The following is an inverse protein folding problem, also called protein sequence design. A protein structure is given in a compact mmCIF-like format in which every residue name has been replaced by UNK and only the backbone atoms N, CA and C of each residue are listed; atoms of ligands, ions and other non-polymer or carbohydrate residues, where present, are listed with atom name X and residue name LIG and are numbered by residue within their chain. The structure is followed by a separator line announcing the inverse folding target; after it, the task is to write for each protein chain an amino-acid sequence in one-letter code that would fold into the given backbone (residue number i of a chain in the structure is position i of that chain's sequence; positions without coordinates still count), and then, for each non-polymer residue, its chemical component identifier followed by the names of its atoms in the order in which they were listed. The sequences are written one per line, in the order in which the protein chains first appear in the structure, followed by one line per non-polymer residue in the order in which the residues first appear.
data_IF_017357135681
#
_entry.id   IF_017357135681
#
_cell.length_a   1.000
_cell.length_b   1.000
_cell.length_c   1.000
_cell.angle_alpha   90.00
_cell.angle_beta   90.00
_cell.angle_gamma   90.00
#
_symmetry.space_group_name_H-M   'P 1'
#
loop_
_entity.id
_entity.type
_entity.pdbx_description
1 polymer ?
#
# COMPACT_ATOMS: atom_id res chain seq x y z
N UNK A 1 11.55 8.18 -15.79
CA UNK A 1 10.62 9.72 -14.88
C UNK A 1 9.83 8.86 -14.41
N UNK A 2 9.75 9.65 -13.36
CA UNK A 2 8.43 8.61 -12.76
C UNK A 2 7.02 9.62 -13.08
N UNK A 3 5.86 9.25 -12.93
CA UNK A 3 5.18 10.06 -13.43
C UNK A 3 3.75 9.92 -12.14
N UNK A 4 3.66 10.71 -11.62
CA UNK A 4 2.80 11.18 -10.47
C UNK A 4 1.09 11.74 -10.85
N UNK A 5 0.23 11.14 -10.31
CA UNK A 5 -1.00 12.02 -10.18
C UNK A 5 -1.11 12.88 -9.33
N UNK A 6 -0.93 13.60 -9.31
CA UNK A 6 -1.67 14.65 -7.76
C UNK A 6 -2.78 15.33 -7.96
N UNK A 7 -3.43 15.01 -7.13
CA UNK A 7 -5.18 15.38 -6.54
C UNK A 7 -5.37 15.85 -5.40
N UNK A 8 -5.30 17.50 -5.88
CA UNK A 8 -5.75 18.45 -4.91
C UNK A 8 -6.60 19.51 -5.36
N UNK A 9 -7.35 19.97 -4.35
CA UNK A 9 -8.20 21.19 -4.78
C UNK A 9 -7.52 22.61 -4.22
N UNK A 10 -6.96 22.53 -3.41
CA UNK A 10 -6.63 23.62 -2.94
C UNK A 10 -5.06 23.90 -3.66
N UNK A 11 -5.34 25.46 -5.00
CA UNK A 11 -4.63 25.64 -5.85
C UNK A 11 -3.24 25.85 -4.85
N UNK A 12 -3.12 26.58 -4.10
CA UNK A 12 -1.86 27.07 -3.59
C UNK A 12 -0.80 26.03 -2.84
N UNK A 13 -1.38 25.09 -2.08
CA UNK A 13 -0.92 23.29 -1.92
C UNK A 13 -0.11 22.63 -3.21
N UNK A 14 -1.41 22.78 -4.29
CA UNK A 14 -1.55 21.69 -5.41
C UNK A 14 -0.29 22.50 -6.73
N UNK A 15 0.14 23.84 -6.64
CA UNK A 15 1.13 24.70 -7.12
C UNK A 15 2.48 24.13 -6.20
N UNK A 16 2.25 24.34 -5.24
CA UNK A 16 3.60 24.18 -4.52
C UNK A 16 4.37 23.05 -4.21
N UNK A 17 3.10 21.75 -4.62
CA UNK A 17 3.56 20.37 -4.26
C UNK A 17 3.98 19.87 -6.02
N UNK A 18 3.28 20.44 -6.77
CA UNK A 18 3.70 20.50 -7.88
C UNK A 18 5.04 20.83 -8.83
N UNK A 19 5.71 21.67 -7.51
CA UNK A 19 6.65 22.54 -8.23
C UNK A 19 7.91 21.27 -7.22
N UNK A 20 7.73 20.95 -6.11
CA UNK A 20 8.68 20.06 -5.48
C UNK A 20 8.77 18.74 -6.08
N UNK A 21 7.63 18.14 -6.42
CA UNK A 21 7.59 16.92 -7.16
C UNK A 21 8.66 17.04 -8.45
N UNK A 22 8.33 18.48 -9.20
CA UNK A 22 8.90 18.26 -10.48
C UNK A 22 10.93 18.81 -10.42
N UNK A 23 11.03 19.22 -9.29
CA UNK A 23 12.14 19.29 -8.72
C UNK A 23 12.92 18.07 -8.55
N UNK A 24 12.05 17.11 -7.96
CA UNK A 24 12.34 16.00 -7.59
C UNK A 24 12.57 15.17 -8.97
N UNK A 25 12.43 15.40 -10.06
CA UNK A 25 12.16 14.95 -11.43
C UNK A 25 11.07 14.02 -11.95
N UNK A 26 10.04 14.26 -10.89
CA UNK A 26 9.15 13.62 -11.09
C UNK A 26 8.16 14.52 -12.14
N UNK A 27 7.26 13.20 -12.97
CA UNK A 27 6.07 14.40 -14.03
C UNK A 27 5.15 13.95 -13.19
N UNK A 28 4.30 15.72 -13.17
CA UNK A 28 3.15 15.41 -12.62
C UNK A 28 1.89 16.06 -13.59
N UNK A 29 1.25 14.97 -13.06
CA UNK A 29 0.08 14.99 -13.50
C UNK A 29 -1.37 15.56 -12.51
N UNK A 30 -2.01 16.93 -12.82
CA UNK A 30 -2.44 17.32 -11.92
C UNK A 30 -4.17 17.64 -11.99
N UNK A 31 -4.81 17.12 -10.92
CA UNK A 31 -6.43 17.08 -11.19
C UNK A 31 -6.68 17.81 -9.88
N UNK A 32 -7.73 18.38 -10.04
CA UNK A 32 -7.82 19.79 -9.07
C UNK A 32 -9.71 18.78 -8.42
N UNK A 33 -10.12 17.66 -8.84
CA UNK A 33 -11.10 17.19 -7.64
C UNK A 33 -11.28 15.96 -8.63
N UNK A 34 -11.67 15.00 -7.58
CA UNK A 34 -11.87 13.62 -7.75
C UNK A 34 -13.21 13.21 -9.31
N UNK A 35 -13.42 13.92 -9.61
CA UNK A 35 -13.73 13.52 -11.33
C UNK A 35 -12.51 13.22 -12.26
N UNK A 36 -12.25 14.99 -12.39
CA UNK A 36 -11.01 15.00 -13.12
C UNK A 36 -10.13 13.71 -12.21
N UNK A 37 -9.84 13.40 -11.28
CA UNK A 37 -8.76 12.49 -11.04
C UNK A 37 -9.36 11.33 -12.05
N UNK A 38 -10.32 10.75 -11.60
CA UNK A 38 -11.02 9.61 -12.31
C UNK A 38 -10.43 9.28 -13.81
N UNK A 39 -10.79 10.67 -14.70
CA UNK A 39 -10.91 10.86 -15.90
C UNK A 39 -9.23 11.19 -16.43
N UNK A 40 -8.39 11.65 -15.28
CA UNK A 40 -6.61 11.99 -16.21
C UNK A 40 -6.38 10.04 -15.84
N UNK A 41 -7.06 9.56 -14.70
CA UNK A 41 -6.45 8.02 -14.62
C UNK A 41 -6.87 7.48 -15.47
N UNK A 42 -8.06 7.19 -16.24
CA UNK A 42 -8.51 6.44 -17.32
C UNK A 42 -7.66 6.65 -18.14
N UNK A 43 -7.21 7.68 -18.39
CA UNK A 43 -6.34 8.54 -19.76
C UNK A 43 -4.78 7.96 -19.73
N UNK A 44 -4.70 8.17 -18.56
CA UNK A 44 -2.95 8.01 -18.48
C UNK A 44 -2.46 6.79 -17.27
N UNK A 45 -3.00 5.46 -17.42
CA UNK A 45 -3.39 4.36 -16.35
C UNK A 45 -2.32 3.56 -16.54
N UNK A 46 -1.55 3.57 -17.44
CA UNK A 46 -0.23 2.78 -18.15
C UNK A 46 0.88 3.55 -18.17
N UNK A 47 0.39 5.04 -17.56
CA UNK A 47 2.39 5.93 -17.45
C UNK A 47 2.15 6.31 -16.08
N UNK A 48 1.34 6.61 -15.07
CA UNK A 48 1.04 6.77 -14.05
C UNK A 48 1.63 5.56 -12.94
N UNK A 49 2.45 5.97 -11.93
CA UNK A 49 3.74 5.18 -11.40
C UNK A 49 3.11 5.31 -10.04
N UNK A 50 2.33 6.21 -9.24
CA UNK A 50 2.12 6.70 -8.17
C UNK A 50 1.22 8.04 -8.26
N UNK A 51 0.18 7.98 -7.12
CA UNK A 51 -1.02 8.72 -6.94
C UNK A 51 -0.80 9.35 -5.37
N UNK A 52 -1.09 10.60 -5.47
CA UNK A 52 -1.55 11.74 -4.03
C UNK A 52 -2.40 12.24 -4.53
N UNK A 53 -3.25 11.51 -3.29
CA UNK A 53 -4.94 11.58 -3.27
C UNK A 53 -5.20 12.67 -2.22
N UNK A 54 -5.86 13.47 -2.38
CA UNK A 54 -6.20 14.55 -1.16
C UNK A 54 -7.72 13.64 -0.79
N UNK A 55 -8.10 13.45 0.73
CA UNK A 55 -9.27 13.08 1.11
C UNK A 55 -10.32 13.92 0.86
N UNK A 56 -10.20 15.32 1.18
CA UNK A 56 -11.12 16.19 0.82
C UNK A 56 -11.45 16.74 -0.68
N UNK A 57 -11.84 16.05 -1.46
CA UNK A 57 -12.31 16.82 -2.91
C UNK A 57 -13.46 17.35 -3.14
N UNK A 58 -13.74 17.79 -4.14
CA UNK A 58 -15.52 18.28 -4.86
C UNK A 58 -15.36 17.39 -5.83
N UNK A 59 -16.63 17.06 -5.52
CA UNK A 59 -17.68 16.01 -6.56
C UNK A 59 -17.48 14.54 -6.17
N UNK A 60 -16.18 14.19 -6.30
CA UNK A 60 -16.20 12.71 -5.64
C UNK A 60 -15.03 12.74 -4.85
N UNK A 61 -15.77 12.58 -3.38
CA UNK A 61 -14.72 12.33 -2.56
C UNK A 61 -13.16 11.72 -2.52
N UNK A 62 -12.14 11.82 -1.98
CA UNK A 62 -10.75 11.15 -2.05
C UNK A 62 -11.02 9.49 -2.15
N UNK A 63 -11.44 9.25 -1.16
CA UNK A 63 -11.82 8.18 -0.66
C UNK A 63 -13.10 6.81 -1.86
N UNK A 64 -13.72 8.00 -2.17
CA UNK A 64 -14.56 7.53 -3.32
C UNK A 64 -13.58 6.97 -4.33
N UNK A 65 -12.63 7.55 -4.53
CA UNK A 65 -11.72 8.10 -5.67
C UNK A 65 -10.76 6.95 -5.69
N UNK A 66 -9.69 6.24 -4.90
CA UNK A 66 -9.21 5.42 -4.31
C UNK A 66 -10.30 3.95 -4.82
N UNK A 67 -11.24 4.08 -3.76
CA UNK A 67 -11.80 2.82 -4.24
C UNK A 67 -12.46 2.30 -5.99
N UNK A 68 -12.49 3.08 -6.44
CA UNK A 68 -12.59 3.08 -7.73
C UNK A 68 -11.42 2.83 -8.86
N UNK A 69 -10.31 3.06 -8.25
CA UNK A 69 -8.66 3.21 -9.02
C UNK A 69 -8.27 1.67 -8.71
N UNK A 70 -8.70 0.85 -7.24
CA UNK A 70 -8.59 -0.27 -6.71
C UNK A 70 -9.40 -1.64 -7.02
N UNK A 71 -10.74 -0.99 -8.07
CA UNK A 71 -11.23 -1.89 -8.63
C UNK A 71 -10.04 -2.66 -10.04
N UNK A 72 -9.53 -1.50 -10.61
CA UNK A 72 -8.72 -2.06 -12.16
C UNK A 72 -7.25 -1.60 -11.36
N UNK A 73 -6.27 -1.21 -10.70
CA UNK A 73 -5.47 -1.27 -10.35
C UNK A 73 -4.60 -0.99 -8.97
N UNK A 74 -3.37 -1.42 -9.08
CA UNK A 74 -2.92 -1.69 -7.72
C UNK A 74 -1.48 -1.15 -7.61
N UNK A 75 -1.69 0.70 -8.48
CA UNK A 75 -0.33 1.65 -8.37
C UNK A 75 -1.08 2.07 -7.00
N UNK A 76 0.71 2.31 -6.71
CA UNK A 76 0.43 3.16 -5.42
C UNK A 76 0.06 4.22 -5.20
N UNK A 77 -1.01 4.32 -3.86
CA UNK A 77 -1.60 5.43 -3.93
C UNK A 77 -1.02 6.15 -2.13
N UNK A 78 -1.14 7.41 -1.97
CA UNK A 78 -0.95 8.04 -0.93
C UNK A 78 -1.72 9.02 -0.59
N UNK A 79 -2.93 8.71 0.27
CA UNK A 79 -4.09 9.34 0.78
C UNK A 79 -2.81 11.11 1.38
N UNK A 80 -3.63 12.10 1.12
CA UNK A 80 -3.21 13.27 2.37
C UNK A 80 -4.99 13.47 3.16
N UNK A 81 -4.78 13.78 3.91
CA UNK A 81 -6.16 13.94 5.45
C UNK A 81 -5.94 15.09 6.09
N UNK A 82 -6.56 15.48 6.47
CA UNK A 82 -6.74 16.31 7.96
C UNK A 82 -6.75 15.55 9.02
N UNK A 83 -6.22 16.22 10.40
CA UNK A 83 -5.90 15.53 11.40
C UNK A 83 -7.04 14.93 12.17
N UNK A 84 -8.21 16.00 11.99
CA UNK A 84 -8.99 15.67 13.04
C UNK A 84 -9.92 14.27 12.29
N UNK A 85 -9.83 13.69 11.29
CA UNK A 85 -10.84 12.69 10.76
C UNK A 85 -10.00 11.39 10.95
N UNK A 86 -9.50 11.06 12.46
CA UNK A 86 -9.28 9.75 13.06
C UNK A 86 -9.88 8.31 12.72
N UNK A 87 -11.09 8.40 12.62
CA UNK A 87 -12.04 7.45 12.37
C UNK A 87 -12.38 7.19 10.62
N UNK A 88 -11.51 8.25 10.11
CA UNK A 88 -11.25 7.83 8.42
C UNK A 88 -10.66 7.13 8.25
N UNK A 89 -9.36 7.42 8.77
CA UNK A 89 -7.68 7.00 8.54
C UNK A 89 -7.65 5.61 8.31
N UNK A 90 -8.59 4.71 9.24
CA UNK A 90 -8.89 3.10 9.59
C UNK A 90 -9.80 2.82 8.27
N UNK A 91 -10.56 3.98 8.01
CA UNK A 91 -11.72 3.38 6.88
C UNK A 91 -10.79 4.00 5.19
N UNK A 92 -9.74 4.86 5.10
CA UNK A 92 -8.54 5.01 4.16
C UNK A 92 -8.08 3.84 3.92
N UNK A 93 -7.37 3.05 4.83
CA UNK A 93 -6.70 2.18 4.99
C UNK A 93 -7.46 0.99 4.24
N UNK A 94 -8.35 0.82 4.57
CA UNK A 94 -9.31 -0.41 4.32
C UNK A 94 -9.80 -0.40 2.90
N UNK A 95 -9.92 0.79 2.46
CA UNK A 95 -10.39 1.43 1.12
C UNK A 95 -9.00 0.98 0.13
N UNK A 96 -7.89 0.51 1.15
CA UNK A 96 -6.66 0.01 -0.20
C UNK A 96 -5.73 1.16 -0.50
N UNK A 97 -5.52 1.93 0.18
CA UNK A 97 -4.27 3.07 0.48
C UNK A 97 -3.08 2.40 0.57
N UNK A 98 -2.08 2.76 0.02
CA UNK A 98 -0.63 2.15 0.68
C UNK A 98 -0.55 2.89 1.59
N UNK A 99 -0.14 4.13 1.93
CA UNK A 99 -0.02 5.07 2.79
C UNK A 99 -1.21 6.40 2.86
N UNK A 100 -0.28 7.21 4.12
CA UNK A 100 -1.64 8.38 4.50
C UNK A 100 -0.61 9.35 5.36
N UNK A 101 -0.78 10.65 4.89
CA UNK A 101 0.00 11.66 5.12
C UNK A 101 -0.89 12.63 5.86
N UNK A 102 -0.45 13.08 6.88
CA UNK A 102 -1.74 14.32 7.74
C UNK A 102 -1.52 15.51 7.38
N UNK A 103 -1.96 16.05 6.98
CA UNK A 103 -1.57 18.03 6.70
C UNK A 103 -2.02 18.33 7.96
N UNK A 104 -1.29 19.84 8.70
CA UNK A 104 0.14 19.99 7.63
C UNK A 104 1.37 18.46 7.91
N UNK A 105 2.07 18.71 6.64
CA UNK A 105 3.40 17.66 6.67
C UNK A 105 3.97 18.63 6.09
N UNK A 106 5.81 18.29 6.19
CA UNK A 106 7.02 18.55 5.57
C UNK A 106 6.94 18.00 4.66
N UNK A 107 7.20 18.49 3.00
CA UNK A 107 7.43 17.92 1.86
C UNK A 107 8.70 17.03 2.39
N UNK A 108 9.62 16.90 2.81
CA UNK A 108 10.62 16.09 3.26
C UNK A 108 10.26 14.54 3.49
N UNK A 109 8.92 14.92 4.47
CA UNK A 109 8.28 13.00 4.60
C UNK A 109 7.05 12.74 3.45
N UNK A 110 6.85 13.66 3.03
CA UNK A 110 5.84 13.30 1.62
C UNK A 110 7.01 13.14 0.14
N UNK A 111 7.98 12.88 -0.13
CA UNK A 111 9.23 12.72 -0.73
C UNK A 111 9.97 11.33 -0.05
N UNK A 112 9.95 11.13 0.74
CA UNK A 112 10.50 10.17 1.45
C UNK A 112 9.47 9.06 1.55
N UNK A 113 8.36 9.21 1.85
CA UNK A 113 7.33 8.11 1.34
C UNK A 113 6.60 7.94 -0.29
N UNK A 114 6.67 8.34 -0.64
CA UNK A 114 7.25 8.61 -2.34
C UNK A 114 8.28 7.40 -3.00
N UNK A 115 9.22 7.56 -2.04
CA UNK A 115 10.72 6.91 -2.51
C UNK A 115 10.39 5.40 -2.21
N UNK A 116 9.95 5.49 -0.74
CA UNK A 116 9.25 4.00 -0.36
C UNK A 116 8.46 3.60 -0.90
N UNK A 117 7.21 4.39 -1.09
CA UNK A 117 6.15 3.56 -1.95
C UNK A 117 6.73 2.89 -3.51
N UNK A 118 7.23 4.11 -4.35
CA UNK A 118 8.05 3.22 -5.88
C UNK A 118 8.88 2.49 -5.45
N UNK A 119 10.06 2.32 -4.48
CA UNK A 119 10.55 1.25 -4.50
C UNK A 119 10.10 -0.44 -3.98
N UNK A 120 8.57 -0.34 -3.48
CA UNK A 120 8.21 -1.56 -3.91
C UNK A 120 7.02 -2.20 -5.06
N UNK A 121 7.28 -0.89 -5.65
CA UNK A 121 6.73 -1.11 -7.16
C UNK A 121 7.86 -1.35 -7.80
N UNK A 122 8.82 -0.78 -7.57
CA UNK A 122 10.08 -1.62 -8.90
C UNK A 122 10.86 -2.95 -8.44
N UNK A 123 10.73 -3.66 -9.47
CA UNK A 123 11.23 -5.18 -9.37
C UNK A 123 13.03 -5.19 -9.15
N UNK A 124 13.42 -5.28 -7.87
CA UNK A 124 14.94 -5.77 -7.94
C UNK A 124 15.60 -6.49 -8.87
N UNK A 125 16.72 -6.09 -9.40
CA UNK A 125 17.03 -6.70 -10.30
C UNK A 125 17.20 -8.32 -10.16
N UNK A 126 17.01 -8.81 -11.23
CA UNK A 126 17.51 -10.43 -10.50
C UNK A 126 18.41 -10.74 -9.51
N UNK A 127 18.61 -11.04 -8.30
CA UNK A 127 19.40 -11.76 -7.71
C UNK A 127 19.96 -13.25 -8.16
N UNK A 128 20.95 -13.87 -8.53
CA UNK A 128 21.17 -14.82 -8.67
C UNK A 128 20.79 -16.32 -8.08
N UNK A 129 19.80 -16.44 -7.07
CA UNK A 129 18.65 -17.47 -6.37
C UNK A 129 17.18 -17.06 -6.57
N UNK A 130 16.52 -17.37 -7.13
CA UNK A 130 15.08 -17.49 -7.18
C UNK A 130 14.55 -17.83 -5.56
N UNK A 131 13.91 -16.70 -5.32
CA UNK A 131 13.36 -16.57 -3.65
C UNK A 131 12.14 -16.94 -3.89
N UNK A 132 11.68 -18.45 -4.03
CA UNK A 132 10.08 -18.72 -3.80
C UNK A 132 9.93 -19.23 -2.62
N UNK A 133 9.16 -18.94 -1.98
CA UNK A 133 8.51 -18.72 -0.53
C UNK A 133 6.91 -19.99 -0.93
N UNK A 134 7.27 -21.16 0.04
CA UNK A 134 6.19 -21.67 -0.26
C UNK A 134 5.62 -22.20 1.60
N UNK A 135 4.37 -21.52 1.38
CA UNK A 135 3.95 -22.00 2.70
C UNK A 135 2.23 -22.64 2.62
N UNK A 136 2.41 -23.72 3.10
CA UNK A 136 1.51 -24.83 2.34
C UNK A 136 0.74 -24.79 1.39
N UNK A 137 -0.13 -24.09 0.82
CA UNK A 137 -1.13 -23.99 -0.35
C UNK A 137 -0.30 -22.83 -1.05
N UNK A 138 0.08 -21.51 -0.12
CA UNK A 138 0.54 -20.21 -0.68
C UNK A 138 1.84 -20.12 -1.11
N UNK A 139 2.20 -19.80 -2.82
CA UNK A 139 3.48 -19.61 -3.36
C UNK A 139 3.65 -18.10 -3.52
N UNK A 140 4.90 -17.78 -3.35
CA UNK A 140 4.85 -16.05 -3.26
C UNK A 140 6.23 -16.66 -4.18
N UNK A 141 6.35 -16.01 -5.18
CA UNK A 141 7.48 -15.59 -6.35
C UNK A 141 8.25 -14.37 -6.61
N UNK A 142 8.81 -14.07 -5.89
CA UNK A 142 9.70 -13.03 -5.36
C UNK A 142 10.37 -12.25 -6.48
N UNK A 143 10.95 -12.76 -7.46
CA UNK A 143 11.38 -12.50 -8.44
C UNK A 143 10.36 -11.78 -9.76
N UNK A 144 9.58 -12.13 -10.10
CA UNK A 144 8.41 -11.99 -10.78
C UNK A 144 6.56 -11.60 -9.91
N UNK A 145 7.22 -11.07 -8.46
CA UNK A 145 5.98 -10.60 -7.60
C UNK A 145 4.94 -11.50 -7.58
N UNK A 146 4.87 -12.50 -7.99
CA UNK A 146 3.49 -13.03 -8.15
C UNK A 146 3.30 -13.84 -6.85
N UNK A 147 1.80 -13.66 -6.60
CA UNK A 147 1.28 -14.51 -5.49
C UNK A 147 0.27 -15.25 -5.73
N UNK A 148 0.02 -16.66 -5.59
CA UNK A 148 -0.97 -17.69 -5.73
C UNK A 148 -0.97 -18.52 -4.08
N UNK A 149 -2.34 -18.77 -4.53
CA UNK A 149 -3.10 -19.61 -3.30
C UNK A 149 -3.59 -20.66 -4.28
N UNK A 150 -2.84 -22.00 -3.64
CA UNK A 150 -3.87 -23.14 -4.89
C UNK A 150 -3.38 -22.57 -6.28
N UNK A 151 -4.75 -22.79 -7.07
CA UNK A 151 -4.90 -21.95 -8.60
C UNK A 151 -4.74 -20.94 -8.61
N UNK A 152 -5.24 -20.21 -7.70
CA UNK A 152 -5.96 -18.38 -7.26
C UNK A 152 -5.13 -17.70 -7.10
N UNK A 153 -4.21 -16.93 -8.74
CA UNK A 153 -3.62 -15.96 -8.51
C UNK A 153 -4.16 -14.75 -7.55
N UNK A 154 -2.74 -14.11 -6.80
CA UNK A 154 -3.62 -12.90 -5.87
C UNK A 154 -2.85 -11.55 -6.07
N UNK A 155 -4.12 -10.86 -6.39
CA UNK A 155 -3.63 -9.11 -6.52
C UNK A 155 -3.65 -8.49 -5.54
N UNK A 156 -2.07 -7.97 -5.33
CA UNK A 156 -1.67 -7.42 -3.91
C UNK A 156 -0.79 -6.03 -4.44
N UNK A 157 -1.69 -5.25 -3.80
CA UNK A 157 -0.95 -3.97 -3.74
C UNK A 157 0.99 -3.42 -2.96
N UNK A 158 1.91 -2.97 -3.30
CA UNK A 158 2.91 -3.08 -3.50
C UNK A 158 2.97 -2.82 -1.64
N UNK A 159 2.56 -2.02 -0.63
CA UNK A 159 2.25 -2.69 0.79
C UNK A 159 1.90 -3.98 1.28
N UNK A 160 0.51 -4.39 0.51
CA UNK A 160 0.40 -5.76 0.95
C UNK A 160 1.33 -6.84 0.76
N UNK A 161 2.10 -6.72 -0.45
CA UNK A 161 3.05 -7.48 -0.51
C UNK A 161 4.15 -7.67 -0.18
N UNK A 162 4.74 -6.52 0.70
CA UNK A 162 6.10 -6.14 1.36
C UNK A 162 6.04 -6.85 2.46
N UNK A 163 4.22 -6.69 3.40
CA UNK A 163 3.87 -7.36 4.34
C UNK A 163 3.86 -8.86 4.47
N UNK A 164 3.36 -8.65 3.49
CA UNK A 164 3.53 -10.72 3.30
C UNK A 164 4.54 -11.04 3.00
N UNK A 165 5.58 -10.86 2.47
CA UNK A 165 7.04 -11.17 2.23
C UNK A 165 7.79 -11.36 3.54
N UNK A 166 7.44 -10.13 4.14
CA UNK A 166 8.20 -10.11 5.57
C UNK A 166 7.94 -10.91 6.39
N UNK A 167 6.27 -11.24 6.38
CA UNK A 167 6.21 -12.71 7.12
C UNK A 167 6.54 -13.76 6.43
N UNK A 168 6.69 -13.92 5.39
CA UNK A 168 7.00 -15.35 4.52
C UNK A 168 8.58 -15.41 4.68
N UNK A 169 9.36 -14.43 4.79
CA UNK A 169 10.81 -14.51 4.81
C UNK A 169 11.27 -15.07 6.86
N UNK A 170 10.30 -14.99 7.41
CA UNK A 170 10.17 -15.15 8.86
C UNK A 170 9.12 -16.09 9.11
N UNK A 171 8.70 -17.22 8.25
CA UNK A 171 7.57 -18.37 8.06
C UNK A 171 7.98 -18.72 9.27
N UNK A 172 6.67 -19.51 10.21
CA UNK A 172 6.51 -20.19 11.26
C UNK A 172 7.37 -19.80 12.40
N UNK A 173 7.65 -18.07 12.59
CA UNK A 173 7.97 -17.40 13.40
C UNK A 173 7.10 -16.13 13.90
N UNK A 174 6.96 -15.95 15.40
CA UNK A 174 5.88 -14.47 15.07
C UNK A 174 6.66 -13.05 15.07
N UNK A 175 6.47 -12.29 14.06
CA UNK A 175 6.93 -11.30 14.29
C UNK A 175 6.40 -10.24 14.82
N UNK A 176 6.65 -9.25 15.41
CA UNK A 176 5.86 -7.91 16.49
C UNK A 176 5.44 -6.77 15.54
N UNK A 177 4.58 -6.36 16.19
CA UNK A 177 4.10 -5.30 14.83
C UNK A 177 5.43 -4.11 14.76
N UNK A 178 6.11 -3.53 15.87
CA UNK A 178 6.97 -3.12 15.75
C UNK A 178 7.83 -3.63 14.18
N UNK A 179 8.29 -4.75 14.40
CA UNK A 179 9.32 -5.41 13.49
C UNK A 179 8.58 -5.21 12.18
N UNK A 180 7.27 -5.90 11.80
CA UNK A 180 6.78 -5.56 10.75
C UNK A 180 6.59 -3.99 10.15
N UNK A 181 6.42 -3.04 11.10
CA UNK A 181 6.28 -1.84 10.71
C UNK A 181 7.30 -1.14 10.37
N UNK A 182 8.92 -1.34 11.02
CA UNK A 182 10.24 -0.94 10.77
C UNK A 182 10.51 -1.34 9.12
N UNK A 183 10.18 -2.76 8.84
CA UNK A 183 10.39 -3.48 7.80
C UNK A 183 9.70 -3.20 6.25
N UNK A 184 8.57 -2.53 6.76
CA UNK A 184 7.76 -2.58 5.80
C UNK A 184 7.43 -1.09 5.37
N UNK A 185 7.15 -0.18 6.67
CA UNK A 185 7.42 1.50 6.70
C UNK A 185 8.51 2.24 6.33
N UNK A 186 9.91 1.71 7.28
CA UNK A 186 10.94 2.37 7.58
C UNK A 186 10.48 2.40 8.94
N UNK A 187 11.86 2.42 10.03
CA UNK A 187 12.69 3.35 11.09
C UNK A 187 12.08 4.69 11.21
N UNK A 188 12.01 5.47 10.11
CA UNK A 188 11.63 6.51 10.47
C UNK A 188 10.04 7.02 10.18
N UNK A 189 8.85 5.73 10.37
CA UNK A 189 7.57 6.18 9.86
C UNK A 189 6.99 6.59 11.11
N UNK A 190 6.63 8.14 11.18
CA UNK A 190 5.48 8.83 11.87
C UNK A 190 4.02 8.46 11.90
N UNK A 191 3.74 7.04 11.43
CA UNK A 191 2.12 6.62 11.50
C UNK A 191 2.00 5.77 12.74
N UNK A 192 0.63 5.30 13.14
CA UNK A 192 0.08 4.96 14.01
C UNK A 192 0.53 3.27 13.69
N UNK A 193 0.89 2.38 15.06
CA UNK A 193 1.34 1.08 14.87
C UNK A 193 0.22 0.67 14.53
N UNK A 194 -1.15 0.85 14.58
CA UNK A 194 -2.41 -0.13 13.97
C UNK A 194 -2.27 -0.04 12.47
N UNK A 195 -1.73 0.20 11.43
CA UNK A 195 -1.33 0.71 9.98
C UNK A 195 -1.34 -1.30 9.83
N UNK A 196 -0.37 -1.60 11.23
CA UNK A 196 0.04 -3.25 10.65
C UNK A 196 -1.25 -3.72 10.26
N UNK A 197 -2.06 -3.67 11.18
CA UNK A 197 -2.97 -4.90 11.68
C UNK A 197 -4.26 -4.38 10.60
N UNK A 198 -4.16 -3.39 10.04
CA UNK A 198 -5.11 -2.79 8.57
C UNK A 198 -4.52 -3.70 7.49
N UNK A 199 -3.17 -3.62 7.38
CA UNK A 199 -2.98 -4.94 6.28
C UNK A 199 -2.95 -5.89 6.52
N UNK A 200 -2.96 -6.38 7.85
CA UNK A 200 -2.88 -8.11 7.84
C UNK A 200 -4.45 -8.22 7.88
N UNK A 201 -5.43 -7.48 8.08
CA UNK A 201 -7.07 -7.60 7.83
C UNK A 201 -7.13 -7.91 6.23
N UNK A 202 -6.38 -7.19 5.70
CA UNK A 202 -6.53 -6.98 4.13
C UNK A 202 -5.86 -8.16 3.61
N UNK A 203 -4.88 -8.83 3.70
CA UNK A 203 -4.07 -9.89 3.24
C UNK A 203 -4.35 -11.38 3.90
N UNK A 204 -5.28 -11.20 4.72
CA UNK A 204 -6.33 -12.51 5.56
C UNK A 204 -7.42 -12.32 4.34
N UNK A 205 -7.55 -11.31 3.89
CA UNK A 205 -9.69 -11.12 3.48
C UNK A 205 -8.76 -11.83 2.13
N UNK A 206 -7.72 -11.16 1.55
CA UNK A 206 -7.32 -11.83 0.11
C UNK A 206 -6.66 -13.57 0.36
N UNK A 207 -6.14 -13.46 1.14
CA UNK A 207 -5.42 -14.70 1.66
C UNK A 207 -6.15 -15.63 1.81
N UNK A 208 -6.68 -15.53 3.15
CA UNK A 208 -7.75 -16.84 3.89
C UNK A 208 -9.08 -16.28 3.97
N UNK A 209 -9.35 -15.88 2.54
CA UNK A 209 -11.12 -15.85 2.49
C UNK A 209 -11.76 -16.78 2.16
N UNK A 210 -11.18 -17.69 1.85
CA UNK A 210 -11.81 -19.12 1.53
C UNK A 210 -12.09 -19.67 2.78
N UNK A 211 -12.85 -20.17 3.96
CA UNK A 211 -13.27 -20.65 5.00
C UNK A 211 -13.06 -22.11 4.73
N UNK A 212 -12.84 -22.78 3.66
CA UNK A 212 -12.66 -24.11 3.34
C UNK A 212 -11.28 -24.14 3.31
N UNK A 213 -10.32 -23.46 3.03
CA UNK A 213 -8.72 -23.57 2.88
C UNK A 213 -8.50 -23.24 4.46
N UNK A 214 -7.47 -24.16 5.14
CA UNK A 214 -6.57 -23.61 6.51
C UNK A 214 -6.36 -21.92 6.38
N UNK A 215 -6.06 -21.60 7.78
CA UNK A 215 -5.46 -20.22 7.41
C UNK A 215 -4.29 -20.17 7.57
N UNK A 216 -3.30 -19.05 6.97
CA UNK A 216 -2.00 -18.94 6.95
C UNK A 216 -1.51 -18.23 7.98
N UNK A 217 -2.46 -16.75 8.18
CA UNK A 217 -1.83 -15.75 8.56
C UNK A 217 -2.53 -15.69 10.21
N UNK A 218 -1.71 -16.18 11.08
CA UNK A 218 -2.00 -16.20 12.60
C UNK A 218 -1.95 -14.31 13.66
N UNK A 219 -2.74 -14.46 14.57
CA UNK A 219 -2.52 -13.51 15.74
C UNK A 219 -2.10 -14.04 16.87
N UNK A 220 -0.70 -14.02 17.29
CA UNK A 220 -0.11 -14.47 18.51
C UNK A 220 -0.18 -13.73 19.46
N UNK A 221 -1.43 -13.70 20.86
CA UNK A 221 -1.46 -12.70 21.61
C UNK A 221 -0.16 -12.23 22.16
N UNK A 222 0.02 -10.94 22.31
CA UNK A 222 1.21 -10.61 23.15
C UNK A 222 2.24 -10.29 22.23
N UNK A 223 2.35 -10.91 20.83
CA UNK A 223 3.86 -10.63 20.24
C UNK A 223 2.90 -10.11 18.96
N UNK A 224 2.39 -10.54 18.02
CA UNK A 224 1.94 -9.87 16.55
C UNK A 224 1.32 -11.03 15.81
N UNK A 225 2.09 -11.24 14.67
CA UNK A 225 1.65 -11.64 13.57
C UNK A 225 2.55 -12.58 12.94
N UNK A 226 1.83 -14.24 12.70
CA UNK A 226 2.93 -15.26 11.64
C UNK A 226 2.33 -15.80 10.69
N UNK A 227 3.22 -16.48 9.68
CA UNK A 227 2.45 -17.22 8.94
C UNK A 227 3.03 -18.41 8.97
N UNK A 228 1.96 -19.29 8.90
CA UNK A 228 2.75 -20.72 9.55
C UNK A 228 1.12 -21.44 8.49
N UNK A 229 1.69 -22.63 7.79
CA UNK A 229 0.77 -23.46 7.42
C UNK A 229 0.55 -24.57 8.29
N UNK A 230 1.42 -24.64 9.14
CA UNK A 230 1.34 -25.78 10.37
C UNK A 230 0.30 -25.40 11.85
N UNK A 231 0.17 -24.26 12.02
CA UNK A 231 -0.48 -23.95 13.50
C UNK A 231 -2.30 -24.53 12.55
N UNK A 232 -2.67 -25.65 13.09
CA UNK A 232 -4.51 -25.62 13.51
C UNK A 232 -4.65 -25.24 14.40
N UNK A 233 -6.09 -24.56 14.29
CA UNK A 233 -6.76 -23.46 15.10
C UNK A 233 -7.09 -24.10 16.13
N UNK A 234 -6.47 -23.92 17.07
CA UNK A 234 -7.27 -24.13 18.28
C UNK A 234 -8.41 -23.23 18.88
#
# INVERSE_FOLDING_TARGET
MTTVLLVEDEPGLADSLKTELEFSEMQVILASDGKQALDCFAQYQTQIDLIILDWMLPKIDGFSVLRRIRRESQVPIIMLTARSYIGDKVAGLTGGADDYITKPFEIEELLARIEVALRHGQSAKPSATSSTYQIGDLMIDDDTKRVQRGTRLLSLTPREYALLLALAKNSDQACSRDDLLNQVWGVDFIGQPNIVDVYIRQLRHKIDGNPKLPRLIHTIRGTGYMLSASLDAG
#
